data_IF_350683343324
#
_entry.id   IF_350683343324
#
_cell.length_a   1.000
_cell.length_b   1.000
_cell.length_c   1.000
_cell.angle_alpha   90.00
_cell.angle_beta   90.00
_cell.angle_gamma   90.00
#
_symmetry.space_group_name_H-M   'P 1'
#
loop_
_entity.id
_entity.type
_entity.pdbx_description
1 polymer ?
#
# COMPACT_ATOMS: atom_id res chain seq x y z
N UNK A 1 -7.35 -23.32 32.05
CA UNK A 1 -7.07 -22.72 30.46
C UNK A 1 -7.29 -21.16 30.41
N UNK A 2 -6.83 -20.39 30.19
CA UNK A 2 -6.54 -19.36 30.47
C UNK A 2 -7.16 -18.60 28.87
N UNK A 3 -8.21 -18.08 28.25
CA UNK A 3 -8.45 -17.50 27.09
C UNK A 3 -7.02 -16.97 26.02
N UNK A 4 -6.94 -17.34 25.12
CA UNK A 4 -5.86 -16.55 23.55
C UNK A 4 -6.27 -15.45 24.24
N UNK A 5 -5.14 -14.40 24.47
CA UNK A 5 -5.26 -13.29 24.05
C UNK A 5 -5.17 -12.70 23.36
N UNK A 6 -6.09 -11.98 22.73
CA UNK A 6 -5.77 -11.62 21.38
C UNK A 6 -4.71 -10.80 20.83
N UNK A 7 -4.33 -10.85 20.00
CA UNK A 7 -2.79 -9.54 20.31
C UNK A 7 -3.57 -8.61 19.71
N UNK A 8 -3.04 -7.89 20.23
CA UNK A 8 -3.38 -6.62 20.20
C UNK A 8 -2.01 -5.37 20.55
N UNK A 9 -2.07 -4.20 20.19
CA UNK A 9 -0.66 -3.04 20.41
C UNK A 9 -0.45 -2.44 21.80
N UNK A 10 -0.93 -3.16 22.96
CA UNK A 10 -0.64 -3.22 23.94
C UNK A 10 0.43 -4.92 24.11
N UNK A 11 0.05 -5.49 23.34
CA UNK A 11 0.71 -6.94 24.06
C UNK A 11 2.01 -7.40 23.08
N UNK A 12 2.36 -6.41 22.68
CA UNK A 12 3.45 -6.44 21.23
C UNK A 12 4.83 -5.92 22.20
N UNK A 13 6.29 -6.61 22.15
CA UNK A 13 7.16 -6.25 22.59
C UNK A 13 7.61 -4.93 21.31
N UNK A 14 8.65 -3.98 21.73
CA UNK A 14 9.48 -2.42 20.50
C UNK A 14 10.06 -3.35 20.52
N UNK A 15 11.11 -2.86 18.90
CA UNK A 15 12.10 -3.41 18.29
C UNK A 15 12.11 -4.50 17.86
N UNK A 16 10.85 -5.28 17.44
CA UNK A 16 10.67 -6.59 16.27
C UNK A 16 10.29 -6.26 15.27
N UNK A 17 11.05 -7.17 14.12
CA UNK A 17 10.95 -7.08 12.84
C UNK A 17 10.04 -8.31 12.50
N UNK A 18 9.17 -7.18 11.63
CA UNK A 18 8.08 -8.26 11.08
C UNK A 18 8.36 -7.49 9.79
N UNK A 19 7.88 -9.23 8.84
CA UNK A 19 8.32 -9.53 7.57
C UNK A 19 6.35 -9.57 6.83
N UNK A 20 5.90 -8.33 5.67
CA UNK A 20 4.55 -8.62 5.28
C UNK A 20 5.15 -9.11 3.31
N UNK A 21 5.33 -10.22 2.83
CA UNK A 21 5.21 -10.23 1.94
C UNK A 21 3.19 -9.45 0.74
N UNK A 22 3.38 -9.83 -0.16
CA UNK A 22 2.32 -8.92 -0.71
C UNK A 22 2.40 -8.39 -2.33
N UNK A 23 1.68 -8.14 -2.91
CA UNK A 23 1.37 -7.45 -4.42
C UNK A 23 1.48 -6.19 -3.65
N UNK A 24 2.03 -5.24 -4.90
CA UNK A 24 1.98 -3.64 -4.31
C UNK A 24 0.50 -3.15 -5.50
N UNK A 25 -0.44 -2.69 -4.46
CA UNK A 25 -1.72 -2.22 -5.02
C UNK A 25 -1.62 -0.82 -5.44
N UNK A 26 -0.92 -0.01 -4.76
CA UNK A 26 -0.73 1.22 -4.39
C UNK A 26 0.89 1.89 -3.79
N UNK A 27 1.88 2.82 -4.75
CA UNK A 27 3.13 3.05 -3.90
C UNK A 27 2.85 4.55 -3.67
N UNK A 28 3.56 5.32 -2.82
CA UNK A 28 4.27 6.54 -2.72
C UNK A 28 5.01 6.59 -2.09
N UNK A 29 6.22 6.26 -2.26
CA UNK A 29 7.75 5.70 -1.21
C UNK A 29 8.63 6.20 -1.88
N UNK A 30 8.62 6.85 -3.25
CA UNK A 30 9.61 7.56 -3.91
C UNK A 30 9.56 9.23 -3.09
N UNK A 31 8.55 9.77 -3.13
CA UNK A 31 8.13 10.68 -2.37
C UNK A 31 7.15 10.79 -1.36
N UNK A 32 6.97 11.66 -1.38
CA UNK A 32 6.26 12.39 -0.26
C UNK A 32 4.73 13.16 -0.32
N UNK A 33 3.93 12.32 0.01
CA UNK A 33 2.30 12.64 -0.31
C UNK A 33 2.60 13.90 0.58
N UNK A 34 1.91 15.09 -0.42
CA UNK A 34 1.39 16.68 0.42
C UNK A 34 1.45 17.38 -0.67
N UNK A 35 0.69 18.48 -0.34
CA UNK A 35 -0.39 19.59 -1.04
C UNK A 35 -1.55 18.99 -0.86
N UNK A 36 -1.83 19.40 -2.37
CA UNK A 36 -3.12 18.99 -3.20
C UNK A 36 -3.32 17.59 -3.13
N UNK A 37 -2.43 16.59 -3.32
CA UNK A 37 -2.69 15.13 -3.22
C UNK A 37 -2.96 14.53 -1.84
N UNK A 38 -2.83 15.32 -0.74
CA UNK A 38 -2.85 15.16 0.69
C UNK A 38 -4.15 15.51 0.99
N UNK A 39 -4.48 16.67 0.63
CA UNK A 39 -6.00 17.16 0.72
C UNK A 39 -6.96 16.33 -0.04
N UNK A 40 -6.77 16.18 -0.85
CA UNK A 40 -8.09 14.56 -2.01
C UNK A 40 -7.49 13.84 -0.91
N UNK A 41 -6.44 13.19 -0.70
CA UNK A 41 -6.68 12.11 -0.05
C UNK A 41 -7.44 12.42 1.16
N UNK A 42 -7.01 13.07 2.08
CA UNK A 42 -7.45 13.10 3.29
C UNK A 42 -9.29 13.54 3.39
N UNK A 43 -9.79 14.24 2.04
CA UNK A 43 -11.14 14.24 1.98
C UNK A 43 -11.80 13.24 1.78
N UNK A 44 -11.12 12.18 1.12
CA UNK A 44 -11.93 10.94 0.52
C UNK A 44 -11.72 9.79 1.86
N UNK A 45 -10.96 9.88 2.47
CA UNK A 45 -10.69 8.96 3.50
C UNK A 45 -12.41 8.89 4.32
N UNK A 46 -12.35 7.62 4.20
CA UNK A 46 -13.67 7.30 5.57
C UNK A 46 -12.98 7.12 6.96
N UNK A 47 -11.86 7.23 7.28
CA UNK A 47 -11.18 6.98 8.22
C UNK A 47 -11.29 8.31 9.33
N UNK A 48 -12.08 7.55 10.74
CA UNK A 48 -12.40 9.00 11.48
C UNK A 48 -11.21 10.02 12.07
N UNK A 49 -10.04 9.24 11.64
CA UNK A 49 -8.95 9.64 11.75
C UNK A 49 -7.90 10.05 10.95
N UNK A 50 -8.25 10.52 9.97
CA UNK A 50 -7.15 10.79 8.08
C UNK A 50 -5.85 11.24 8.84
N UNK A 51 -5.14 10.56 8.15
CA UNK A 51 -3.53 11.22 8.45
C UNK A 51 -3.44 12.36 7.73
N UNK A 52 -3.37 13.61 8.06
CA UNK A 52 -3.01 14.90 7.65
C UNK A 52 -1.83 15.28 7.97
N UNK A 53 -0.92 14.70 7.42
CA UNK A 53 0.73 14.98 7.79
C UNK A 53 1.30 14.65 6.57
N UNK A 54 2.45 15.12 6.23
CA UNK A 54 3.19 14.57 4.95
C UNK A 54 3.86 13.18 5.00
N UNK A 55 3.68 12.18 4.57
CA UNK A 55 3.81 10.73 4.66
C UNK A 55 4.48 10.22 3.35
N UNK A 56 4.99 9.07 3.53
CA UNK A 56 4.75 8.16 2.74
C UNK A 56 3.87 7.04 2.88
N UNK A 57 3.39 5.93 1.77
CA UNK A 57 2.86 4.90 1.82
C UNK A 57 2.74 3.84 0.72
N UNK A 58 2.74 2.59 1.57
CA UNK A 58 2.84 1.64 0.17
C UNK A 58 1.38 1.14 0.75
N UNK A 59 0.30 0.42 -0.08
CA UNK A 59 -0.81 -0.41 -0.04
C UNK A 59 -0.07 -1.77 -0.83
N UNK A 60 -0.70 -3.27 -0.07
CA UNK A 60 -0.39 -4.44 -0.49
C UNK A 60 -1.89 -4.87 -0.80
N UNK A 61 -1.86 -6.29 -1.88
CA UNK A 61 -2.67 -6.92 -1.77
C UNK A 61 -2.60 -8.44 -1.94
N UNK A 62 -2.96 -9.32 -1.54
CA UNK A 62 -2.76 -10.35 -1.43
C UNK A 62 -1.66 -10.77 0.00
N UNK A 63 -1.98 -10.02 0.60
CA UNK A 63 -1.11 -10.20 1.77
C UNK A 63 -0.55 -11.37 2.78
N UNK A 64 0.46 -11.74 3.17
CA UNK A 64 0.47 -13.06 3.75
C UNK A 64 2.20 -12.33 4.65
N UNK A 65 2.06 -12.67 6.23
CA UNK A 65 3.00 -12.90 6.92
C UNK A 65 4.19 -13.76 6.36
N UNK A 66 5.37 -13.42 6.25
CA UNK A 66 6.36 -14.06 6.14
C UNK A 66 6.99 -14.43 7.70
N UNK A 67 6.84 -15.15 8.55
CA UNK A 67 7.00 -16.00 9.69
C UNK A 67 8.55 -16.11 10.00
N UNK A 68 8.95 -16.05 11.32
CA UNK A 68 10.80 -16.07 11.84
C UNK A 68 10.58 -17.54 11.81
N UNK A 69 9.70 -18.39 12.58
CA UNK A 69 9.55 -19.47 12.69
C UNK A 69 8.16 -20.30 11.72
N UNK A 70 8.50 -21.04 10.77
CA UNK A 70 6.89 -21.30 10.31
C UNK A 70 5.61 -22.05 11.19
N UNK A 71 6.00 -23.00 12.10
CA UNK A 71 5.65 -23.20 12.76
C UNK A 71 4.38 -22.70 13.92
N UNK A 72 5.53 -21.21 13.91
CA UNK A 72 4.36 -20.90 14.98
C UNK A 72 5.14 -19.33 14.93
N UNK A 73 3.56 -18.31 14.86
CA UNK A 73 3.64 -17.00 14.65
C UNK A 73 3.97 -16.45 16.11
N UNK A 74 4.52 -15.05 16.46
CA UNK A 74 4.80 -14.64 17.34
C UNK A 74 3.46 -13.71 17.46
N UNK A 75 3.85 -13.01 18.71
CA UNK A 75 2.67 -12.26 19.06
C UNK A 75 2.56 -11.11 18.30
N UNK A 76 3.96 -10.54 17.85
CA UNK A 76 4.13 -9.56 17.14
C UNK A 76 3.47 -9.35 15.23
N UNK A 77 3.83 -10.85 15.17
CA UNK A 77 3.19 -11.16 13.68
C UNK A 77 1.87 -11.46 13.67
N UNK A 78 1.36 -12.18 14.58
CA UNK A 78 -0.30 -12.16 14.39
C UNK A 78 -0.87 -10.87 14.89
N UNK A 79 -0.45 -9.68 15.42
CA UNK A 79 -0.89 -8.39 15.44
C UNK A 79 -0.73 -7.71 14.17
N UNK A 80 0.14 -8.02 13.63
CA UNK A 80 0.16 -7.34 12.44
C UNK A 80 -0.99 -7.79 11.44
N UNK A 81 -1.03 -9.37 11.31
CA UNK A 81 -1.84 -10.18 10.60
C UNK A 81 -3.17 -9.83 10.67
N UNK A 82 -3.51 -9.63 11.85
CA UNK A 82 -4.79 -9.01 12.49
C UNK A 82 -5.17 -7.65 11.72
N UNK A 83 -4.20 -6.95 11.14
CA UNK A 83 -4.41 -5.54 10.80
C UNK A 83 -4.91 -5.58 9.27
N UNK A 84 -4.60 -6.77 8.85
CA UNK A 84 -5.25 -7.21 7.10
C UNK A 84 -6.25 -6.84 7.18
N UNK A 85 -7.05 -6.22 6.18
CA UNK A 85 -8.29 -6.19 5.45
C UNK A 85 -9.02 -6.52 4.60
N UNK A 86 -9.88 -7.16 4.07
CA UNK A 86 -10.24 -7.98 3.33
C UNK A 86 -11.20 -6.15 2.23
N UNK A 87 -10.98 -6.68 1.00
CA UNK A 87 -11.42 -5.63 -0.19
C UNK A 87 -12.70 -5.74 -0.78
N UNK A 88 -13.76 -5.02 0.04
CA UNK A 88 -15.03 -5.29 -0.16
C UNK A 88 -15.63 -5.15 -1.60
N UNK A 89 -15.19 -4.47 -2.08
CA UNK A 89 -15.18 -4.39 -3.74
C UNK A 89 -14.50 -5.05 -4.82
N UNK A 90 -13.71 -5.41 -4.19
CA UNK A 90 -12.62 -6.06 -4.84
C UNK A 90 -11.94 -7.43 -4.27
N UNK A 91 -12.64 -8.77 -3.63
CA UNK A 91 -12.50 -9.49 -3.07
C UNK A 91 -11.25 -10.19 -3.63
N UNK A 92 -11.00 -10.61 -5.37
CA UNK A 92 -9.81 -10.92 -5.54
C UNK A 92 -8.44 -10.39 -5.56
N UNK A 93 -8.09 -9.60 -5.30
CA UNK A 93 -7.11 -8.86 -4.33
C UNK A 93 -7.04 -9.05 -2.90
N UNK A 94 -7.67 -10.02 -2.50
CA UNK A 94 -7.15 -11.29 -1.35
C UNK A 94 -7.11 -10.20 -0.01
N UNK A 95 -6.03 -10.30 0.48
CA UNK A 95 -6.15 -9.73 2.57
C UNK A 95 -5.09 -8.27 1.65
N UNK A 96 -5.88 -7.46 1.90
CA UNK A 96 -5.08 -5.73 1.78
C UNK A 96 -4.46 -5.73 3.49
N UNK A 97 -2.95 -5.01 3.04
CA UNK A 97 -2.60 -4.19 4.31
C UNK A 97 -2.41 -2.75 3.30
N UNK A 98 -1.94 -1.53 5.03
CA UNK A 98 -1.40 -0.21 4.31
C UNK A 98 -1.08 -0.27 5.36
N UNK A 99 0.59 0.30 5.11
CA UNK A 99 1.98 1.05 5.32
C UNK A 99 2.05 2.30 5.30
N UNK A 100 1.99 2.91 6.47
CA UNK A 100 2.11 4.60 6.42
C UNK A 100 3.77 4.57 6.72
N UNK A 101 4.49 5.53 6.55
CA UNK A 101 5.51 5.85 7.32
C UNK A 101 5.57 7.04 7.38
N UNK A 102 5.40 8.02 8.34
CA UNK A 102 5.26 9.22 8.64
C UNK A 102 6.35 10.48 9.04
N UNK A 103 7.48 9.43 8.90
CA UNK A 103 8.47 10.33 8.94
C UNK A 103 9.08 10.95 7.63
N UNK A 104 10.24 12.23 7.68
CA UNK A 104 10.01 12.69 6.32
C UNK A 104 10.92 12.14 5.67
N UNK A 105 12.16 10.99 6.35
CA UNK A 105 12.42 10.02 5.28
C UNK A 105 11.97 8.89 4.43
N UNK A 106 12.51 9.06 3.45
CA UNK A 106 11.89 7.35 2.30
C UNK A 106 12.07 6.86 2.94
N UNK A 107 11.45 5.57 3.35
CA UNK A 107 11.92 4.17 3.20
C UNK A 107 12.74 4.02 2.37
N UNK A 108 13.70 2.49 2.99
CA UNK A 108 14.81 2.18 1.85
C UNK A 108 14.34 0.85 1.33
N UNK A 109 14.20 1.09 -0.05
CA UNK A 109 14.23 0.25 -1.00
C UNK A 109 15.52 -0.72 -1.74
N UNK A 110 15.31 -2.02 -1.52
CA UNK A 110 16.03 -2.89 -1.82
C UNK A 110 16.08 -4.02 -2.84
N UNK A 111 16.38 -4.10 -3.64
CA UNK A 111 16.51 -5.22 -4.71
C UNK A 111 17.29 -6.02 -4.48
N UNK A 112 17.08 -7.27 -5.17
CA UNK A 112 18.21 -8.52 -4.79
C UNK A 112 19.78 -7.97 -5.97
N UNK A 113 20.73 -8.41 -5.39
CA UNK A 113 22.44 -8.37 -6.12
C UNK A 113 22.13 -9.36 -6.77
N UNK A 114 22.48 -8.52 -8.66
CA UNK A 114 22.75 -9.56 -9.64
C UNK A 114 24.03 -10.20 -9.37
N UNK A 115 24.42 -9.80 -8.89
CA UNK A 115 26.20 -10.35 -8.92
C UNK A 115 25.94 -11.26 -7.55
N UNK A 116 25.19 -10.92 -6.26
CA UNK A 116 25.15 -12.18 -5.29
C UNK A 116 23.74 -12.56 -5.50
N UNK A 117 22.99 -13.37 -5.63
CA UNK A 117 22.08 -13.50 -5.79
C UNK A 117 21.09 -13.46 -4.17
N UNK A 118 22.15 -13.71 -3.00
CA UNK A 118 21.95 -14.23 -1.61
C UNK A 118 22.05 -12.77 -0.77
N UNK A 119 22.54 -11.73 -1.24
CA UNK A 119 22.50 -10.29 -0.63
C UNK A 119 21.55 -9.18 -1.76
N UNK A 120 21.18 -8.30 -0.54
CA UNK A 120 20.37 -7.55 -1.12
C UNK A 120 20.99 -6.09 -1.61
N UNK A 121 21.10 -5.13 -2.36
CA UNK A 121 21.61 -4.01 -2.53
C UNK A 121 20.57 -2.80 -3.00
N UNK A 122 20.59 -1.48 -1.53
CA UNK A 122 20.48 -0.65 -1.32
C UNK A 122 19.76 0.18 -3.02
N UNK A 123 19.09 0.41 -3.69
CA UNK A 123 18.71 1.35 -4.52
C UNK A 123 18.37 2.76 -4.07
N UNK A 124 19.19 3.87 -4.36
CA UNK A 124 19.75 4.99 -3.80
C UNK A 124 19.07 6.19 -4.96
N UNK A 125 19.09 5.62 -6.07
CA UNK A 125 18.55 6.53 -7.20
C UNK A 125 16.61 5.95 -7.49
N UNK A 126 15.74 6.55 -7.54
CA UNK A 126 15.03 6.11 -7.34
C UNK A 126 13.94 7.21 -8.67
N UNK A 127 13.98 6.68 -8.94
CA UNK A 127 13.55 7.26 -10.78
C UNK A 127 11.97 7.30 -10.73
N UNK A 128 10.99 6.52 -9.73
CA UNK A 128 9.49 6.48 -9.83
C UNK A 128 9.28 5.99 -9.08
N UNK A 129 7.80 5.72 -8.89
CA UNK A 129 7.18 4.48 -7.76
C UNK A 129 7.29 3.44 -8.07
N UNK A 130 7.25 2.05 -6.89
CA UNK A 130 7.01 1.35 -7.23
C UNK A 130 5.36 0.42 -8.21
N UNK A 131 5.98 -0.21 -9.51
CA UNK A 131 4.69 -0.58 -10.32
C UNK A 131 3.67 -0.99 -9.58
N UNK A 132 2.39 -1.22 -9.84
CA UNK A 132 1.94 -2.12 -9.24
C UNK A 132 1.73 -3.32 -9.79
N UNK A 133 1.16 -4.22 -8.89
CA UNK A 133 1.52 -5.82 -9.47
C UNK A 133 2.96 -6.57 -9.33
N UNK A 134 3.95 -5.38 -8.52
CA UNK A 134 5.10 -5.96 -8.10
C UNK A 134 5.16 -6.87 -6.78
N UNK A 135 5.61 -7.90 -6.96
CA UNK A 135 5.68 -8.12 -5.42
C UNK A 135 6.73 -8.11 -4.58
N UNK A 136 6.48 -7.70 -3.40
CA UNK A 136 7.80 -7.18 -2.37
C UNK A 136 7.41 -7.60 -1.10
N UNK A 137 8.31 -7.57 -0.69
CA UNK A 137 8.21 -7.77 0.98
C UNK A 137 8.57 -6.36 1.96
N UNK A 138 7.37 -6.18 2.01
CA UNK A 138 7.72 -4.95 3.58
C UNK A 138 8.60 -5.45 4.81
N UNK A 139 9.57 -4.23 5.18
CA UNK A 139 10.43 -4.96 6.75
C UNK A 139 9.11 -3.76 7.57
N UNK A 140 8.80 -4.09 8.60
CA UNK A 140 7.75 -3.40 9.75
C UNK A 140 8.73 -3.54 11.32
N UNK A 141 9.01 -2.42 11.30
CA UNK A 141 9.14 -2.14 13.00
C UNK A 141 8.48 -2.01 13.77
N UNK A 142 8.03 -3.13 15.20
CA UNK A 142 7.55 -2.21 16.09
C UNK A 142 8.16 -1.06 16.84
N UNK A 143 7.39 0.10 17.15
CA UNK A 143 8.38 0.77 18.20
C UNK A 143 7.26 1.44 19.17
N UNK A 144 8.23 2.39 20.30
CA UNK A 144 7.21 2.72 21.67
C UNK A 144 7.33 4.02 21.13
N UNK A 145 5.69 4.03 21.10
CA UNK A 145 5.09 5.40 20.53
C UNK A 145 5.13 6.23 21.54
N UNK A 146 5.63 8.08 21.57
CA UNK A 146 5.22 8.55 21.92
C UNK A 146 4.05 9.44 22.23
N UNK A 147 3.51 10.31 23.18
CA UNK A 147 2.59 11.10 23.23
C UNK A 147 2.96 12.40 23.01
N UNK A 148 2.37 13.29 22.79
CA UNK A 148 2.80 14.61 22.64
C UNK A 148 3.54 15.61 23.68
N UNK A 149 3.53 14.29 24.65
CA UNK A 149 4.33 15.48 25.83
C UNK A 149 5.39 14.12 25.91
N UNK A 150 6.08 13.66 24.99
CA UNK A 150 7.10 12.63 24.83
C UNK A 150 7.10 11.97 25.92
N UNK A 151 5.97 11.13 26.80
CA UNK A 151 5.80 9.82 27.06
C UNK A 151 5.01 9.03 26.83
N UNK A 152 5.74 7.78 27.21
CA UNK A 152 5.38 6.73 26.52
C UNK A 152 3.79 6.60 26.38
N UNK A 153 3.44 5.92 24.67
CA UNK A 153 2.09 5.75 24.76
C UNK A 153 1.82 4.02 25.04
N UNK A 154 0.81 3.58 25.83
CA UNK A 154 0.57 2.47 25.89
C UNK A 154 0.52 1.42 24.69
N UNK A 155 0.23 1.98 24.05
CA UNK A 155 -0.03 1.30 22.27
C UNK A 155 1.51 1.66 21.39
N UNK A 156 2.12 0.45 21.57
CA UNK A 156 3.14 0.10 20.47
C UNK A 156 2.50 0.40 19.13
N UNK A 157 3.38 1.51 18.45
CA UNK A 157 3.50 1.36 16.66
C UNK A 157 4.29 0.48 15.71
N UNK A 158 3.14 0.56 14.55
CA UNK A 158 4.30 -0.15 13.76
C UNK A 158 4.14 0.98 12.70
N UNK A 159 5.98 0.87 12.33
CA UNK A 159 6.44 1.62 11.31
C UNK A 159 6.95 0.98 9.57
N UNK A 160 6.85 0.94 8.86
CA UNK A 160 7.72 0.79 7.76
C UNK A 160 9.22 1.30 7.48
N UNK A 161 10.18 0.18 7.79
CA UNK A 161 11.79 0.64 7.33
C UNK A 161 12.28 0.52 6.42
N UNK A 162 11.76 -0.71 5.57
CA UNK A 162 12.21 -0.82 4.64
C UNK A 162 11.34 -2.01 3.51
N UNK A 163 11.78 -1.62 2.20
CA UNK A 163 11.18 -2.22 0.80
C UNK A 163 11.54 -3.39 0.53
N UNK A 164 11.78 -4.28 0.35
CA UNK A 164 12.49 -5.35 -0.61
C UNK A 164 11.90 -5.79 -1.63
N UNK A 165 12.16 -5.63 -2.89
CA UNK A 165 11.68 -5.67 -3.96
C UNK A 165 11.93 -7.22 -4.68
N UNK A 166 11.24 -8.25 -5.43
CA UNK A 166 11.73 -9.39 -5.60
C UNK A 166 12.43 -9.44 -7.10
N UNK A 167 12.45 -8.48 -7.16
CA UNK A 167 12.71 -8.28 -8.69
C UNK A 167 14.52 -7.72 -8.59
N UNK A 168 15.48 -7.67 -9.70
CA UNK A 168 16.84 -7.29 -9.90
C UNK A 168 16.82 -5.68 -10.33
N UNK A 169 15.47 -5.61 -10.89
CA UNK A 169 14.99 -3.87 -11.29
C UNK A 169 13.69 -3.35 -10.88
N UNK A 170 13.61 -2.33 -10.13
CA UNK A 170 12.55 -1.90 -9.97
C UNK A 170 11.39 -1.56 -11.25
N UNK A 171 10.35 -2.46 -11.55
CA UNK A 171 9.37 -1.90 -12.45
C UNK A 171 8.74 -0.51 -11.55
N UNK A 172 8.97 0.21 -12.19
CA UNK A 172 8.48 1.64 -12.30
C UNK A 172 7.33 1.90 -12.96
N UNK A 173 6.46 2.72 -12.14
CA UNK A 173 4.42 3.30 -12.69
C UNK A 173 5.09 4.13 -13.62
N UNK A 174 4.80 4.13 -14.93
CA UNK A 174 4.13 4.88 -15.80
C UNK A 174 3.94 6.27 -15.48
N UNK A 175 5.06 7.33 -15.08
CA UNK A 175 4.43 8.71 -14.85
C UNK A 175 3.15 9.07 -15.96
N UNK A 176 1.99 9.70 -15.69
CA UNK A 176 1.26 9.96 -16.98
C UNK A 176 1.93 10.90 -17.87
N UNK A 177 2.31 10.15 -18.89
CA UNK A 177 3.02 10.69 -19.84
C UNK A 177 4.12 9.75 -20.03
N UNK A 178 3.60 8.59 -21.03
CA UNK A 178 4.66 7.88 -21.80
C UNK A 178 5.88 8.59 -22.14
N UNK A 179 6.81 7.72 -21.70
CA UNK A 179 8.49 8.14 -22.18
C UNK A 179 8.38 6.89 -23.14
N UNK A 180 9.47 7.57 -24.29
CA UNK A 180 9.69 6.45 -25.57
C UNK A 180 10.57 5.20 -24.66
N UNK A 181 11.03 5.11 -23.77
CA UNK A 181 11.57 3.51 -23.38
C UNK A 181 10.03 2.29 -23.30
N UNK A 182 8.73 2.81 -23.32
CA UNK A 182 7.70 1.83 -23.47
C UNK A 182 7.47 1.29 -24.51
N UNK A 183 7.88 1.93 -25.80
CA UNK A 183 7.66 1.95 -27.31
C UNK A 183 8.60 1.01 -27.92
N UNK A 184 10.01 0.65 -27.01
CA UNK A 184 11.01 0.25 -28.24
C UNK A 184 10.67 -1.73 -27.29
N UNK A 185 9.88 -1.68 -26.30
CA UNK A 185 9.29 -3.17 -26.22
C UNK A 185 8.55 -4.03 -27.10
N UNK A 186 7.52 -2.82 -28.04
CA UNK A 186 6.40 -3.19 -29.15
C UNK A 186 7.05 -3.05 -30.63
N UNK A 187 8.08 -2.69 -30.65
CA UNK A 187 8.88 -2.92 -32.23
C UNK A 187 9.07 -1.83 -33.00
N UNK A 188 8.30 -0.37 -32.08
CA UNK A 188 8.05 0.74 -32.81
C UNK A 188 9.33 1.47 -33.03
N UNK A 189 10.32 1.89 -33.95
CA UNK A 189 11.26 2.47 -34.43
C UNK A 189 10.61 4.00 -34.82
N UNK A 190 10.20 5.01 -33.95
CA UNK A 190 10.25 6.54 -34.32
C UNK A 190 11.45 7.10 -34.88
N UNK A 191 11.76 7.23 -36.61
CA UNK A 191 12.57 7.69 -36.75
C UNK A 191 12.42 9.19 -36.84
N UNK A 192 12.56 10.27 -35.36
CA UNK A 192 12.93 11.22 -35.43
C UNK A 192 13.08 11.61 -34.15
N UNK A 193 13.58 12.79 -33.62
CA UNK A 193 13.15 13.17 -32.25
C UNK A 193 12.29 13.90 -32.11
N UNK A 194 11.25 13.21 -31.39
CA UNK A 194 9.89 13.93 -30.82
C UNK A 194 10.12 15.15 -30.20
N UNK A 195 10.05 16.79 -30.82
CA UNK A 195 9.96 17.80 -30.12
C UNK A 195 9.19 18.12 -29.37
N UNK A 196 9.19 17.92 -27.77
CA UNK A 196 8.09 18.89 -27.11
C UNK A 196 7.63 19.88 -27.30
N UNK A 197 6.72 20.02 -28.00
CA UNK A 197 5.62 21.34 -28.42
C UNK A 197 4.79 21.55 -26.64
N UNK A 198 5.59 22.00 -25.66
CA UNK A 198 4.81 22.78 -24.56
C UNK A 198 3.68 23.52 -24.72
N UNK A 199 2.77 23.00 -23.80
CA UNK A 199 1.30 23.70 -23.75
C UNK A 199 1.79 24.39 -22.54
N UNK A 200 2.24 25.80 -22.57
CA UNK A 200 2.27 26.90 -21.69
C UNK A 200 0.74 27.21 -21.44
N UNK A 201 0.82 26.69 -19.70
CA UNK A 201 0.33 26.88 -19.03
C UNK A 201 -0.50 28.39 -19.30
N UNK A 202 -1.80 28.84 -19.30
CA UNK A 202 -2.05 30.12 -19.42
C UNK A 202 -1.82 30.80 -18.31
N UNK A 203 -1.15 31.90 -18.73
CA UNK A 203 -0.74 32.61 -17.37
C UNK A 203 -2.11 33.02 -16.85
N UNK A 204 -2.28 32.77 -15.47
CA UNK A 204 -3.06 33.50 -14.91
C UNK A 204 -2.65 35.36 -15.06
N UNK A 205 -3.29 35.88 -15.97
CA UNK A 205 -3.20 37.51 -15.50
C UNK A 205 -3.62 38.57 -15.06
N UNK A 206 -4.07 38.81 -13.74
CA UNK A 206 -4.57 39.84 -13.05
C UNK A 206 -4.57 41.22 -14.79
N UNK A 207 -5.91 41.30 -14.37
CA UNK A 207 -6.28 42.10 -15.61
C UNK A 207 -5.76 43.52 -15.02
N UNK A 208 -5.03 44.20 -15.18
CA UNK A 208 -4.43 45.29 -14.61
C UNK A 208 -4.69 46.47 -16.15
N UNK A 209 -5.23 47.29 -15.82
CA UNK A 209 -5.88 47.94 -17.42
C UNK A 209 -5.20 48.22 -18.26
N UNK A 210 -5.65 47.90 -19.79
CA UNK A 210 -5.24 48.52 -20.92
C UNK A 210 -5.55 50.27 -20.61
N UNK A 211 -4.49 51.07 -21.55
CA UNK A 211 -4.72 52.34 -21.89
C UNK A 211 -5.65 52.57 -23.41
N UNK A 212 -5.81 53.66 -23.86
CA UNK A 212 -7.16 53.29 -24.98
C UNK A 212 -6.22 53.42 -26.47
N UNK A 213 -5.36 52.54 -26.48
CA UNK A 213 -4.62 52.08 -27.65
C UNK A 213 -4.46 50.52 -28.02
N UNK A 214 -4.00 49.31 -26.98
CA UNK A 214 -4.17 48.13 -26.85
C UNK A 214 -2.96 47.46 -28.03
N UNK A 215 -1.91 47.58 -27.47
CA UNK A 215 -0.92 47.03 -28.15
C UNK A 215 0.14 47.30 -26.62
N UNK A 216 0.86 46.04 -26.52
CA UNK A 216 1.83 46.02 -25.08
C UNK A 216 2.86 46.17 -25.99
N UNK A 217 4.19 47.08 -24.47
CA UNK A 217 5.03 47.96 -24.69
C UNK A 217 6.49 46.80 -25.13
N UNK A 218 7.26 46.88 -25.57
CA UNK A 218 8.53 46.17 -25.23
C UNK A 218 9.01 46.12 -24.26
N UNK A 219 10.17 45.13 -23.34
CA UNK A 219 10.80 45.51 -22.58
C UNK A 219 12.28 46.06 -22.88
N UNK A 220 12.75 47.24 -22.64
CA UNK A 220 14.16 47.55 -22.71
C UNK A 220 15.18 47.05 -22.33
N UNK A 221 16.03 46.27 -22.48
CA UNK A 221 17.24 45.81 -21.77
C UNK A 221 19.06 46.28 -21.69
N UNK A 222 19.12 46.53 -20.76
CA UNK A 222 20.30 47.41 -20.08
C UNK A 222 21.37 45.73 -20.07
N UNK A 223 22.90 46.61 -21.05
CA UNK A 223 23.68 45.18 -21.07
C UNK A 223 24.38 45.34 -19.49
N UNK A 224 24.69 43.85 -18.73
CA UNK A 224 25.92 44.13 -17.91
C UNK A 224 26.90 43.14 -18.56
N UNK A 225 28.32 43.49 -18.22
CA UNK A 225 29.11 42.85 -18.75
C UNK A 225 29.70 41.48 -18.23
N UNK A 226 30.04 40.32 -19.08
CA UNK A 226 30.25 38.74 -18.56
C UNK A 226 31.67 38.34 -18.01
N UNK A 227 31.52 38.00 -16.97
CA UNK A 227 32.35 37.17 -16.11
C UNK A 227 33.32 36.59 -16.85
N UNK A 228 34.77 36.79 -16.25
CA UNK A 228 36.02 35.64 -17.61
C UNK A 228 35.58 34.51 -17.25
N UNK A 229 35.75 34.17 -18.14
CA UNK A 229 36.16 31.97 -18.09
C UNK A 229 37.36 31.61 -17.18
N UNK A 230 37.08 30.35 -16.37
CA UNK A 230 37.89 29.64 -15.97
C UNK A 230 38.75 28.66 -16.67
N UNK A 231 40.40 28.61 -16.64
CA UNK A 231 40.61 28.05 -17.77
C UNK A 231 40.40 26.07 -17.23
N UNK A 232 40.62 26.02 -18.93
CA UNK A 232 40.44 24.17 -18.82
C UNK A 232 40.96 23.46 -18.07
N UNK A 233 40.55 22.49 -17.38
CA UNK A 233 41.72 21.09 -16.59
C UNK A 233 42.11 20.57 -17.87
N UNK A 234 43.43 20.00 -17.76
CA UNK A 234 43.96 19.27 -18.36
C UNK A 234 43.33 17.45 -18.64
N UNK A 235 43.17 17.25 -20.05
CA UNK A 235 42.73 15.90 -20.74
C UNK A 235 43.41 14.46 -19.99
N UNK A 236 42.22 13.83 -19.41
CA UNK A 236 42.85 12.47 -18.54
C UNK A 236 43.75 11.97 -19.98
N UNK A 237 44.31 10.58 -19.27
CA UNK A 237 45.14 10.03 -20.30
C UNK A 237 44.24 8.76 -20.73
N UNK A 238 43.59 8.34 -22.03
CA UNK A 238 43.14 7.46 -22.24
C UNK A 238 43.23 5.86 -21.62
N UNK A 239 42.39 5.39 -21.03
CA UNK A 239 42.69 3.70 -20.81
C UNK A 239 42.96 2.85 -21.79
N UNK A 240 43.42 1.67 -21.12
CA UNK A 240 44.12 0.57 -21.72
C UNK A 240 42.97 -0.10 -22.24
N UNK A 241 43.13 -0.36 -23.87
CA UNK A 241 41.68 -1.09 -24.32
C UNK A 241 41.92 -2.50 -23.42
N UNK A 242 40.27 -2.99 -22.94
CA UNK A 242 40.53 -4.15 -22.70
C UNK A 242 40.64 -5.89 -23.64
N UNK A 243 41.03 -6.66 -22.78
CA UNK A 243 41.62 -8.12 -23.79
C UNK A 243 40.38 -8.27 -24.05
N UNK A 244 40.19 -8.74 -25.72
CA UNK A 244 38.94 -9.55 -25.94
C UNK A 244 38.71 -10.76 -25.76
N UNK A 245 37.07 -11.35 -25.23
CA UNK A 245 36.74 -12.26 -25.03
C UNK A 245 36.89 -13.04 -25.84
N UNK A 246 37.11 -14.78 -25.11
CA UNK A 246 37.35 -15.60 -25.38
C UNK A 246 35.73 -16.29 -25.95
N UNK A 247 36.09 -16.78 -27.22
CA UNK A 247 34.75 -17.07 -28.28
C UNK A 247 33.84 -18.43 -27.50
N UNK A 248 32.58 -18.20 -27.51
CA UNK A 248 31.27 -18.91 -26.70
C UNK A 248 31.52 -20.16 -27.51
N UNK A 249 31.61 -21.52 -26.12
CA UNK A 249 31.60 -22.95 -26.85
C UNK A 249 30.50 -23.11 -27.78
N UNK A 250 29.91 -24.13 -28.34
CA UNK A 250 29.00 -24.12 -29.76
C UNK A 250 28.20 -24.79 -28.76
N UNK A 251 26.84 -24.44 -28.67
CA UNK A 251 25.52 -25.12 -28.53
C UNK A 251 25.18 -26.54 -28.42
N UNK A 252 25.09 -27.51 -27.47
CA UNK A 252 24.40 -28.93 -27.76
C UNK A 252 23.31 -28.95 -28.28
N UNK A 253 23.10 -29.63 -29.73
CA UNK A 253 22.12 -29.97 -30.40
C UNK A 253 21.09 -30.85 -29.38
N UNK A 254 19.68 -30.02 -29.85
CA UNK A 254 18.57 -30.34 -28.36
C UNK A 254 17.75 -32.05 -28.98
N UNK A 255 17.57 -32.43 -27.40
CA UNK A 255 17.16 -33.91 -27.98
C UNK A 255 15.13 -33.99 -28.40
N UNK A 256 15.18 -34.80 -29.47
CA UNK A 256 14.11 -34.84 -30.11
C UNK A 256 12.49 -35.25 -29.10
N UNK A 257 11.72 -34.17 -28.65
CA UNK A 257 10.36 -34.65 -28.31
C UNK A 257 10.02 -35.66 -28.57
N UNK A 258 9.57 -36.47 -27.03
CA UNK A 258 8.83 -37.81 -27.35
C UNK A 258 7.86 -37.29 -27.99
N UNK A 259 6.72 -38.85 -28.80
CA UNK A 259 5.39 -38.16 -29.50
C UNK A 259 4.55 -38.29 -28.24
N UNK A 260 3.49 -37.39 -27.97
CA UNK A 260 2.56 -37.04 -27.36
C UNK A 260 1.59 -38.22 -27.33
N UNK A 261 1.33 -38.83 -26.33
CA UNK A 261 0.04 -39.95 -26.01
C UNK A 261 -1.48 -39.43 -26.42
N UNK A 262 -2.26 -40.08 -27.37
CA UNK A 262 -3.77 -39.25 -28.09
C UNK A 262 -4.19 -39.23 -26.34
N UNK A 263 -5.12 -38.09 -26.17
CA UNK A 263 -5.92 -37.93 -25.32
C UNK A 263 -7.50 -39.08 -25.26
N UNK A 264 -7.71 -40.14 -23.86
CA UNK A 264 -8.40 -40.63 -23.81
C UNK A 264 -10.24 -39.86 -24.06
N UNK A 265 -10.93 -40.85 -24.54
CA UNK A 265 -11.98 -40.02 -25.29
C UNK A 265 -13.08 -39.70 -23.84
N UNK A 266 -14.00 -38.35 -23.91
CA UNK A 266 -14.42 -38.16 -22.46
C UNK A 266 -16.00 -38.52 -22.23
N UNK A 267 -16.43 -39.53 -20.95
CA UNK A 267 -17.41 -40.17 -21.06
C UNK A 267 -18.51 -39.58 -20.92
N UNK A 268 -19.70 -40.01 -21.59
CA UNK A 268 -20.93 -39.37 -21.73
C UNK A 268 -21.33 -38.87 -20.14
N UNK A 269 -22.02 -37.40 -20.27
CA UNK A 269 -22.52 -37.38 -18.94
C UNK A 269 -23.99 -37.81 -18.37
N UNK A 270 -24.15 -38.01 -17.55
CA UNK A 270 -25.64 -38.76 -16.51
C UNK A 270 -26.99 -37.93 -16.74
N UNK A 271 -27.81 -39.08 -17.07
CA UNK A 271 -28.75 -38.49 -17.26
C UNK A 271 -29.07 -37.09 -16.04
N UNK A 272 -29.99 -36.33 -16.05
CA UNK A 272 -30.31 -35.29 -14.70
C UNK A 272 -31.51 -36.13 -13.93
N UNK A 273 -31.25 -36.06 -12.83
CA UNK A 273 -32.12 -36.40 -12.05
C UNK A 273 -33.64 -35.70 -11.91
N UNK A 274 -34.74 -36.07 -11.90
CA UNK A 274 -36.41 -35.08 -12.00
C UNK A 274 -36.34 -34.54 -10.74
N UNK A 275 -36.86 -33.45 -10.18
CA UNK A 275 -36.69 -32.55 -9.13
C UNK A 275 -37.93 -33.19 -8.27
N UNK A 276 -37.89 -33.51 -6.61
CA UNK A 276 -38.90 -33.89 -5.85
C UNK A 276 -40.22 -32.71 -6.05
N UNK A 277 -41.17 -33.52 -5.68
CA UNK A 277 -42.33 -31.99 -5.99
C UNK A 277 -42.20 -31.28 -4.39
N UNK A 278 -43.06 -30.33 -4.34
CA UNK A 278 -42.44 -29.74 -3.18
C UNK A 278 -43.65 -29.85 -1.88
N UNK A 279 -43.49 -29.42 -0.61
CA UNK A 279 -44.36 -30.29 0.71
C UNK A 279 -45.39 -28.80 0.69
N UNK A 280 -46.96 -29.63 1.22
CA UNK A 280 -47.22 -28.47 1.29
C UNK A 280 -47.44 -27.89 2.58
N UNK A 281 -48.06 -26.15 1.81
CA UNK A 281 -48.08 -25.76 3.14
C UNK A 281 -48.90 -25.76 4.92
N UNK A 282 -47.99 -25.65 6.13
CA UNK A 282 -48.79 -25.62 7.07
C UNK A 282 -49.99 -24.45 7.24
N UNK A 283 -51.32 -24.97 7.89
CA UNK A 283 -51.86 -24.28 7.98
C UNK A 283 -51.76 -23.47 9.58
N UNK A 284 -52.02 -22.06 9.51
CA UNK A 284 -51.60 -21.27 11.12
C UNK A 284 -52.96 -21.60 12.25
N UNK A 285 -52.37 -22.26 13.09
CA UNK A 285 -53.08 -22.03 14.22
C UNK A 285 -53.87 -21.19 15.08
N UNK A 286 -54.97 -20.54 14.39
CA UNK A 286 -55.32 -19.52 15.54
C UNK A 286 -56.40 -19.71 17.18
N UNK A 287 -55.25 -19.25 17.89
CA UNK A 287 -55.96 -19.24 19.63
C UNK A 287 -55.37 -18.31 20.50
N UNK A 288 -56.35 -16.98 20.50
CA UNK A 288 -56.55 -16.45 22.06
C UNK A 288 -55.67 -16.12 22.73
N UNK A 289 -55.73 -14.54 22.73
CA UNK A 289 -55.04 -14.00 24.04
C UNK A 289 -55.99 -14.32 25.69
N UNK A 290 -55.20 -15.02 26.03
CA UNK A 290 -55.98 -14.98 27.31
C UNK A 290 -54.95 -14.61 28.39
N UNK A 291 -55.08 -12.97 29.07
CA UNK A 291 -54.36 -12.63 29.81
C UNK A 291 -54.32 -13.47 31.31
N UNK A 292 -52.87 -13.71 31.53
CA UNK A 292 -52.62 -14.42 33.02
C UNK A 292 -51.55 -13.35 33.45
N UNK A 293 -51.85 -13.25 35.31
CA UNK A 293 -51.16 -12.52 36.08
C UNK A 293 -49.58 -12.32 36.01
N UNK A 294 -48.79 -11.31 36.24
CA UNK A 294 -47.57 -11.60 36.56
C UNK A 294 -47.33 -12.84 37.59
N UNK A 295 -46.10 -14.04 37.27
CA UNK A 295 -45.56 -14.43 38.14
C UNK A 295 -44.67 -13.98 38.99
N UNK A 296 -44.28 -14.38 40.40
CA UNK A 296 -43.64 -13.96 41.81
C UNK A 296 -42.29 -13.83 41.06
N UNK A 297 -41.33 -13.37 41.67
CA UNK A 297 -39.72 -13.02 41.46
C UNK A 297 -39.38 -14.31 42.32
N UNK A 298 -38.32 -14.88 41.32
CA UNK A 298 -37.67 -16.29 41.16
C UNK A 298 -36.00 -15.79 42.27
N UNK A 299 -36.03 -16.59 43.09
CA UNK A 299 -34.91 -16.21 44.58
C UNK A 299 -34.12 -16.77 43.17
N UNK A 300 -32.86 -15.59 43.86
CA UNK A 300 -31.39 -15.56 43.14
C UNK A 300 -30.80 -16.84 43.16
N UNK A 301 -29.72 -17.14 42.16
CA UNK A 301 -27.99 -18.16 42.51
C UNK A 301 -27.56 -17.75 43.78
N UNK A 302 -27.00 -18.82 44.54
CA UNK A 302 -26.27 -17.85 45.75
C UNK A 302 -24.83 -17.92 45.40
N UNK A 303 -24.01 -18.37 44.08
CA UNK A 303 -22.81 -18.44 43.76
C UNK A 303 -22.50 -16.81 43.04
N UNK A 304 -23.50 -15.81 42.88
CA UNK A 304 -23.19 -14.81 42.21
C UNK A 304 -22.33 -13.52 43.43
N UNK A 305 -20.90 -13.29 43.11
CA UNK A 305 -20.53 -12.30 44.45
C UNK A 305 -20.99 -11.05 43.92
N UNK A 306 -21.33 -10.27 43.09
CA UNK A 306 -21.99 -9.34 42.50
C UNK A 306 -23.26 -8.93 42.44
N UNK A 307 -24.28 -9.60 42.71
CA UNK A 307 -25.85 -9.26 42.73
C UNK A 307 -26.25 -8.57 44.18
N UNK A 308 -25.80 -7.05 43.72
CA UNK A 308 -26.00 -6.20 45.08
C UNK A 308 -25.49 -4.56 44.72
N UNK A 309 -25.66 -4.24 43.04
CA UNK A 309 -25.10 -2.39 43.46
C UNK A 309 -26.07 -2.00 42.21
N UNK A 310 -27.08 -1.04 42.42
CA UNK A 310 -27.97 -0.20 42.12
C UNK A 310 -27.05 0.22 40.43
N UNK A 311 -28.19 0.59 39.33
CA UNK A 311 -27.40 0.87 38.12
C UNK A 311 -27.71 2.44 38.53
N UNK A 312 -26.43 2.99 38.18
CA UNK A 312 -25.75 4.94 38.08
C UNK A 312 -27.02 5.24 37.24
N UNK A 313 -27.49 6.36 37.50
CA UNK A 313 -28.54 7.08 36.72
C UNK A 313 -27.61 8.56 36.37
N UNK A 314 -27.46 8.82 34.35
CA UNK A 314 -27.09 9.42 34.24
C UNK A 314 -27.76 10.70 34.15
N UNK A 315 -27.46 11.82 35.34
CA UNK A 315 -28.51 13.28 35.36
C UNK A 315 -27.64 14.03 33.87
N UNK A 316 -28.74 14.38 32.97
CA UNK A 316 -28.49 15.55 31.74
C UNK A 316 -29.12 16.94 33.09
N UNK A 317 -27.98 17.97 32.95
CA UNK A 317 -28.02 18.99 33.79
C UNK A 317 -28.47 19.64 32.39
N UNK A 318 -29.21 20.37 32.14
CA UNK A 318 -29.72 21.64 30.99
C UNK A 318 -28.98 22.78 31.51
N UNK A 319 -28.90 23.54 30.42
CA UNK A 319 -28.87 24.86 30.15
C UNK A 319 -29.70 25.65 31.12
N UNK A 320 -29.45 27.01 31.94
CA UNK A 320 -29.86 28.22 32.24
C UNK A 320 -28.78 29.61 32.53
N UNK A 321 -28.81 30.22 31.73
CA UNK A 321 -28.62 31.53 32.35
C UNK A 321 -29.74 32.30 32.20
N UNK A 322 -30.01 33.62 32.92
CA UNK A 322 -29.99 34.11 34.51
C UNK A 322 -30.63 34.95 34.88
N UNK A 323 -30.38 35.25 35.63
CA UNK A 323 -31.30 36.62 36.52
C UNK A 323 -30.29 36.83 37.63
#
# INVERSE_FOLDING_TARGET
MTAPTVPNSTNIRPNQVIIVQGEVAFARTASLITGAELERRVSNSKSAYPTNTDHTLISLSNCKIVPANPAQLTWEEAYVQSLFFEHKKNPEKGLGYEAKNLTRSLPTLLARDPENPDAYRQIVDVEGEIARGTEVRIVLNTFQSKDKFGRDHQKLGVGLEAIILSTEEVPYAPRTGARSLDLSSYGITVSEPLVATNGTAAPVIEIVGTDASGLPAAPVATPAAPPAAPAAPAAPAAPAAPAAPAAPAAPVAPVAPAAASAPAAPTAPSAPVTPTAPAQPIVPVAEAYQVAAPAAPVSGNPADPFAGAPAPSWGGAGIQQPA
#
